data_IF_591097699176
#
_entry.id   IF_591097699176
#
_cell.length_a   1.000
_cell.length_b   1.000
_cell.length_c   1.000
_cell.angle_alpha   90.00
_cell.angle_beta   90.00
_cell.angle_gamma   90.00
#
_symmetry.space_group_name_H-M   'P 1'
#
loop_
_entity.id
_entity.type
_entity.pdbx_description
1 polymer ?
#
# COMPACT_ATOMS: atom_id res chain seq x y z
N UNK A 1 7.35 -15.54 16.14
CA UNK A 1 7.47 -16.78 15.52
C UNK A 1 6.61 -15.59 13.80
N UNK A 2 7.16 -16.05 12.71
CA UNK A 2 7.05 -15.34 11.83
C UNK A 2 5.55 -15.41 10.89
N UNK A 3 4.73 -13.96 11.47
CA UNK A 3 3.84 -14.20 10.54
C UNK A 3 3.41 -14.99 9.62
N UNK A 4 2.43 -15.04 8.89
CA UNK A 4 2.62 -15.88 7.41
C UNK A 4 2.45 -14.25 6.22
N UNK A 5 2.90 -14.30 5.34
CA UNK A 5 2.40 -13.23 4.78
C UNK A 5 2.23 -13.56 3.42
N UNK A 6 1.64 -13.12 2.50
CA UNK A 6 1.40 -13.15 0.85
C UNK A 6 1.62 -12.00 -0.06
N UNK A 7 1.83 -12.49 -1.32
CA UNK A 7 2.07 -10.88 -2.19
C UNK A 7 0.62 -10.72 -2.56
N UNK A 8 0.45 -9.21 -2.90
CA UNK A 8 -1.00 -8.80 -3.12
C UNK A 8 -1.58 -9.35 -3.93
N UNK A 9 -1.15 -9.77 -5.41
CA UNK A 9 -1.78 -10.56 -5.96
C UNK A 9 -2.42 -11.74 -5.92
N UNK A 10 -1.52 -12.60 -5.07
CA UNK A 10 -2.12 -13.95 -4.34
C UNK A 10 -3.21 -13.90 -3.29
N UNK A 11 -3.02 -12.82 -2.58
CA UNK A 11 -4.01 -12.14 -1.62
C UNK A 11 -4.92 -11.65 -2.28
N UNK A 12 -5.18 -10.71 -3.36
CA UNK A 12 -6.31 -10.50 -3.71
C UNK A 12 -7.32 -11.52 -4.02
N UNK A 13 -6.72 -12.87 -5.08
CA UNK A 13 -7.38 -13.86 -5.55
C UNK A 13 -7.57 -14.64 -3.96
N UNK A 14 -7.26 -15.58 -3.08
CA UNK A 14 -7.70 -15.57 -1.45
C UNK A 14 -8.92 -14.38 -1.35
N UNK A 15 -8.60 -13.41 -1.36
CA UNK A 15 -9.79 -12.55 -0.49
C UNK A 15 -11.10 -12.87 -1.65
N UNK A 16 -10.74 -13.10 -3.10
CA UNK A 16 -11.75 -12.82 -4.46
C UNK A 16 -11.87 -11.59 -4.40
N UNK A 17 -10.93 -10.24 -4.84
CA UNK A 17 -11.51 -8.88 -4.29
C UNK A 17 -10.00 -8.65 -5.46
N UNK A 18 -9.95 -7.00 -5.56
CA UNK A 18 -8.78 -6.22 -6.92
C UNK A 18 -7.94 -6.19 -5.91
N UNK A 19 -6.46 -6.51 -6.36
CA UNK A 19 -5.22 -6.00 -5.73
C UNK A 19 -6.04 -4.40 -5.70
N UNK A 20 -5.84 -3.24 -6.25
CA UNK A 20 -6.64 -1.97 -5.94
C UNK A 20 -7.02 -1.99 -4.98
N UNK A 21 -7.87 -2.67 -4.07
CA UNK A 21 -8.58 -2.29 -2.84
C UNK A 21 -8.01 -2.72 -1.46
N UNK A 22 -7.16 -3.73 -1.89
CA UNK A 22 -5.79 -4.06 -1.15
C UNK A 22 -5.18 -2.09 -0.41
N UNK A 23 -4.42 -2.49 -1.52
CA UNK A 23 -3.75 -0.84 -1.94
C UNK A 23 -4.94 0.42 -1.19
N UNK A 24 -5.72 0.44 -1.35
CA UNK A 24 -6.63 1.72 -1.06
C UNK A 24 -7.25 1.17 0.37
N UNK A 25 -7.07 0.04 0.86
CA UNK A 25 -7.41 -0.38 2.20
C UNK A 25 -6.32 0.00 3.58
N UNK A 26 -4.98 -0.21 2.64
CA UNK A 26 -3.28 0.25 3.33
C UNK A 26 -3.52 1.86 2.57
N UNK A 27 -3.56 2.61 2.01
CA UNK A 27 -3.98 4.27 2.08
C UNK A 27 -4.72 4.80 3.00
N UNK A 28 -5.46 4.32 3.68
CA UNK A 28 -6.88 4.48 4.68
C UNK A 28 -6.32 4.53 5.74
N UNK A 29 -5.06 3.69 6.24
CA UNK A 29 -4.79 2.59 7.45
C UNK A 29 -5.26 1.69 7.87
N UNK A 30 -6.23 0.94 7.20
CA UNK A 30 -7.18 -0.31 7.93
C UNK A 30 -5.84 -1.42 7.73
N UNK A 31 -5.03 -1.43 7.07
CA UNK A 31 -4.56 -2.73 6.72
C UNK A 31 -3.25 -2.36 6.92
N UNK A 32 -2.15 -2.95 7.27
CA UNK A 32 -0.51 -2.49 7.07
C UNK A 32 0.18 -3.92 6.08
N UNK A 33 0.62 -2.85 5.15
CA UNK A 33 1.43 -4.15 4.14
C UNK A 33 3.12 -3.51 4.52
N UNK A 34 4.04 -4.93 4.32
CA UNK A 34 5.41 -4.76 4.12
C UNK A 34 6.18 -4.95 2.97
N UNK A 35 7.12 -3.97 2.92
CA UNK A 35 8.08 -4.64 2.49
C UNK A 35 8.91 -6.04 2.17
N UNK A 36 9.01 -6.72 2.00
CA UNK A 36 10.05 -8.10 1.61
C UNK A 36 11.09 -8.14 1.21
N UNK A 37 12.19 -7.67 2.26
CA UNK A 37 13.58 -7.77 1.24
C UNK A 37 14.36 -8.79 1.15
N UNK A 38 13.61 -10.01 1.10
CA UNK A 38 13.96 -11.72 1.09
C UNK A 38 15.22 -11.91 2.61
N UNK A 39 15.48 -13.04 2.32
CA UNK A 39 16.56 -13.62 3.57
C UNK A 39 18.20 -12.82 3.53
N UNK A 40 18.68 -13.13 4.63
CA UNK A 40 20.14 -12.82 5.12
C UNK A 40 21.17 -11.88 3.67
N UNK A 41 20.87 -13.58 2.53
CA UNK A 41 21.82 -12.88 1.58
C UNK A 41 21.63 -11.95 0.57
N UNK A 42 20.47 -11.39 0.48
CA UNK A 42 19.71 -10.20 -0.35
C UNK A 42 20.23 -9.19 0.52
N UNK A 43 20.87 -8.77 0.25
CA UNK A 43 21.11 -7.85 1.48
C UNK A 43 21.47 -6.14 0.40
N UNK A 44 20.10 -5.63 0.86
CA UNK A 44 20.15 -4.20 0.46
C UNK A 44 20.45 -3.35 1.68
N UNK A 45 20.80 -1.96 0.94
CA UNK A 45 21.80 -1.13 1.96
C UNK A 45 21.06 -0.17 2.10
N UNK A 46 20.76 0.17 3.71
CA UNK A 46 19.53 1.19 3.83
C UNK A 46 20.71 2.04 5.24
N UNK A 47 20.64 3.32 5.39
CA UNK A 47 20.87 4.29 6.59
C UNK A 47 19.92 3.73 7.59
N UNK A 48 20.31 3.51 8.73
CA UNK A 48 19.55 3.10 10.20
C UNK A 48 19.93 4.25 11.30
N UNK A 49 19.10 4.49 11.87
CA UNK A 49 18.29 5.70 12.79
C UNK A 49 18.07 4.90 13.68
N UNK A 50 19.12 4.92 15.04
CA UNK A 50 18.69 3.81 16.40
C UNK A 50 18.05 5.22 17.21
N UNK A 51 17.33 5.48 17.93
CA UNK A 51 16.97 6.42 19.14
C UNK A 51 17.97 5.98 20.32
N UNK A 52 18.17 6.78 20.67
CA UNK A 52 19.08 6.12 22.23
C UNK A 52 18.39 6.59 23.84
N UNK A 53 16.77 7.09 23.28
CA UNK A 53 15.74 6.43 24.12
C UNK A 53 15.85 5.08 24.22
N UNK A 54 16.25 4.27 23.76
CA UNK A 54 16.46 2.62 23.52
C UNK A 54 17.15 2.10 24.37
N UNK A 55 16.81 1.96 25.77
CA UNK A 55 18.27 1.71 26.54
C UNK A 55 18.72 0.56 26.72
N UNK A 56 20.47 0.39 26.78
CA UNK A 56 21.24 -1.02 26.55
C UNK A 56 20.46 -1.84 27.37
N UNK A 57 19.88 -3.16 27.35
CA UNK A 57 18.91 -3.80 28.03
C UNK A 57 20.29 -4.81 29.10
N UNK A 58 21.25 -4.14 29.05
CA UNK A 58 22.51 -5.08 30.01
C UNK A 58 23.28 -4.78 31.09
N UNK A 59 22.64 -5.75 32.21
CA UNK A 59 23.03 -6.08 33.54
C UNK A 59 24.53 -5.59 33.19
N UNK A 60 25.14 -6.07 32.65
CA UNK A 60 26.62 -6.35 32.42
C UNK A 60 27.75 -5.23 31.99
N UNK A 61 26.56 -4.41 30.86
CA UNK A 61 27.00 -3.23 30.84
C UNK A 61 26.87 -1.99 31.89
N UNK A 62 25.90 -1.48 32.47
CA UNK A 62 26.10 -0.96 33.31
C UNK A 62 26.91 -1.34 34.54
N UNK A 63 27.43 -2.98 34.80
CA UNK A 63 28.53 -2.98 35.84
C UNK A 63 29.72 -3.00 35.31
N UNK A 64 30.06 -2.31 34.21
CA UNK A 64 31.45 -2.12 33.62
C UNK A 64 31.60 -0.77 34.03
N UNK A 65 30.49 0.25 34.49
CA UNK A 65 30.62 1.78 34.35
C UNK A 65 29.90 2.40 35.98
N UNK A 66 30.74 1.23 37.25
CA UNK A 66 29.96 1.83 38.29
C UNK A 66 30.35 3.19 38.77
N UNK A 67 29.22 4.02 39.02
CA UNK A 67 29.12 5.05 40.07
C UNK A 67 28.49 5.89 38.90
N UNK A 68 27.76 6.93 39.22
CA UNK A 68 26.91 7.91 38.23
C UNK A 68 26.39 7.97 37.09
N UNK A 69 25.21 7.98 36.39
CA UNK A 69 24.72 7.91 35.25
C UNK A 69 25.70 9.15 34.29
N UNK A 70 26.44 8.71 32.86
CA UNK A 70 26.85 10.30 32.61
C UNK A 70 25.78 11.29 32.57
N UNK A 71 26.68 12.16 33.08
CA UNK A 71 25.94 13.76 33.09
C UNK A 71 25.95 14.34 31.61
N UNK A 72 25.07 13.98 30.59
CA UNK A 72 24.94 14.88 29.88
C UNK A 72 24.35 15.72 30.13
N UNK A 73 25.08 16.94 30.75
CA UNK A 73 24.84 18.42 31.35
C UNK A 73 24.64 19.40 30.02
N UNK A 74 23.39 19.43 28.91
CA UNK A 74 23.04 20.08 28.58
C UNK A 74 23.62 21.73 29.08
N UNK A 75 24.09 21.97 29.62
CA UNK A 75 24.52 23.59 30.92
C UNK A 75 25.92 23.98 30.35
N UNK A 76 26.14 24.75 29.73
CA UNK A 76 27.77 25.36 29.25
C UNK A 76 28.80 25.35 29.99
N UNK A 77 28.45 24.67 30.84
CA UNK A 77 29.81 24.14 31.75
C UNK A 77 31.09 23.51 31.19
N UNK A 78 32.06 24.14 31.06
CA UNK A 78 32.99 23.20 30.64
C UNK A 78 33.44 22.02 31.32
N UNK A 79 33.10 20.53 30.58
CA UNK A 79 33.83 19.62 31.60
C UNK A 79 35.01 19.29 31.68
N UNK A 80 35.73 18.55 33.05
CA UNK A 80 37.29 18.77 32.96
C UNK A 80 37.35 17.55 31.29
N UNK A 81 38.51 17.63 31.34
CA UNK A 81 38.96 16.72 29.74
C UNK A 81 38.74 15.43 30.44
N UNK A 82 39.25 15.00 31.58
CA UNK A 82 38.91 13.44 32.14
C UNK A 82 37.32 13.19 32.12
N UNK A 83 36.49 13.85 32.64
CA UNK A 83 34.73 13.81 32.48
C UNK A 83 34.41 13.59 31.06
N UNK A 84 34.85 14.58 29.98
CA UNK A 84 34.88 14.42 28.43
C UNK A 84 35.47 13.16 27.99
N UNK A 85 36.72 12.53 28.27
CA UNK A 85 37.34 11.39 27.72
C UNK A 85 36.54 10.26 28.32
N UNK A 86 35.84 10.33 29.53
CA UNK A 86 35.33 9.24 29.78
C UNK A 86 33.58 9.14 29.89
N UNK A 87 33.04 10.38 29.51
CA UNK A 87 31.71 10.43 29.05
C UNK A 87 32.01 9.70 27.28
N UNK A 88 32.78 10.20 26.22
CA UNK A 88 33.18 9.40 25.05
C UNK A 88 32.94 8.25 25.09
N UNK A 89 34.20 7.49 26.04
CA UNK A 89 34.21 6.11 26.56
C UNK A 89 32.87 5.46 26.06
N UNK A 90 31.85 5.73 27.77
CA UNK A 90 30.88 5.19 27.79
C UNK A 90 30.03 5.53 26.80
N UNK A 91 29.68 6.66 25.79
CA UNK A 91 28.90 6.89 24.70
C UNK A 91 29.26 6.20 23.58
N UNK A 92 30.59 5.54 23.14
CA UNK A 92 31.20 4.91 22.56
C UNK A 92 30.85 3.31 22.40
N UNK A 93 30.77 2.87 23.80
CA UNK A 93 30.82 1.37 24.27
C UNK A 93 28.93 1.05 24.45
N UNK A 94 27.81 2.46 24.72
CA UNK A 94 27.19 2.59 24.55
C UNK A 94 26.01 2.43 23.34
N UNK A 95 26.52 3.11 22.65
CA UNK A 95 26.44 2.87 20.89
C UNK A 95 26.91 1.78 20.22
N UNK A 96 28.18 1.00 20.93
CA UNK A 96 28.61 -0.46 20.70
C UNK A 96 27.16 -1.63 20.54
N UNK A 97 27.10 -1.46 22.02
CA UNK A 97 26.21 -2.65 22.51
C UNK A 97 25.18 -2.14 22.19
N UNK A 98 24.32 -1.15 21.98
CA UNK A 98 22.73 -0.91 20.89
C UNK A 98 23.26 -1.67 19.83
N UNK A 99 24.17 -1.30 19.07
CA UNK A 99 23.95 -1.82 17.99
C UNK A 99 24.47 -3.16 17.59
N UNK A 100 24.98 -3.90 18.82
CA UNK A 100 24.90 -5.44 19.16
C UNK A 100 23.60 -6.01 18.92
N UNK A 101 22.70 -5.41 19.68
CA UNK A 101 21.57 -5.88 20.58
C UNK A 101 20.69 -5.61 19.32
N UNK A 102 21.03 -4.59 18.38
CA UNK A 102 20.21 -4.09 17.12
C UNK A 102 20.18 -5.18 15.78
N UNK A 103 21.61 -5.75 15.79
CA UNK A 103 22.12 -7.18 14.60
C UNK A 103 21.09 -7.88 14.35
N UNK A 104 20.18 -8.44 15.16
CA UNK A 104 19.02 -9.44 15.25
C UNK A 104 18.07 -9.10 14.47
N UNK A 105 17.71 -7.79 14.59
CA UNK A 105 16.13 -7.63 14.09
C UNK A 105 15.76 -7.12 12.62
N UNK A 106 16.16 -7.53 11.83
CA UNK A 106 16.19 -7.88 10.21
C UNK A 106 16.87 -6.62 9.11
N UNK A 107 18.32 -6.34 10.41
CA UNK A 107 19.56 -6.09 9.69
C UNK A 107 20.78 -6.07 10.38
N UNK A 108 21.66 -6.08 9.58
CA UNK A 108 23.01 -6.62 9.70
C UNK A 108 23.88 -5.23 9.39
N UNK A 109 25.06 -5.22 10.42
CA UNK A 109 25.33 -3.99 10.90
C UNK A 109 27.03 -4.60 11.01
N UNK A 110 28.10 -4.51 10.15
CA UNK A 110 29.20 -4.64 9.79
C UNK A 110 30.42 -4.02 10.66
N UNK A 111 31.61 -4.78 10.89
CA UNK A 111 32.30 -4.11 12.15
C UNK A 111 32.79 -2.55 11.57
N UNK A 112 32.47 -2.32 10.39
CA UNK A 112 33.83 -1.29 9.67
C UNK A 112 31.98 -0.31 9.65
N UNK A 113 31.07 -0.46 9.59
CA UNK A 113 30.15 0.42 9.74
C UNK A 113 29.41 0.61 11.37
N UNK A 114 30.05 -0.18 12.27
CA UNK A 114 29.61 0.07 13.48
C UNK A 114 30.21 1.30 13.97
N UNK A 115 31.99 1.04 13.44
CA UNK A 115 33.11 2.10 13.86
C UNK A 115 32.30 3.71 13.17
N UNK A 116 32.07 3.65 12.22
CA UNK A 116 31.40 4.79 11.41
C UNK A 116 30.16 5.31 12.15
N UNK A 117 29.70 4.83 12.67
CA UNK A 117 28.19 5.34 13.30
C UNK A 117 28.29 6.15 13.93
N UNK A 118 27.73 7.64 13.73
CA UNK A 118 27.53 9.25 14.14
C UNK A 118 26.76 8.90 15.84
N UNK A 119 26.99 9.88 16.38
CA UNK A 119 25.38 9.84 17.22
C UNK A 119 25.30 11.52 16.90
N UNK A 120 23.90 11.84 16.34
CA UNK A 120 23.24 12.86 16.02
C UNK A 120 22.77 13.92 17.52
N UNK A 121 22.49 15.39 17.26
CA UNK A 121 21.94 15.66 18.17
C UNK A 121 20.83 15.60 18.53
N UNK A 122 20.20 15.47 19.98
CA UNK A 122 18.77 14.63 20.35
C UNK A 122 19.31 12.66 20.28
N UNK A 123 20.54 12.48 20.76
CA UNK A 123 20.84 10.96 20.92
C UNK A 123 20.19 10.35 19.73
N UNK A 124 20.51 10.53 18.61
CA UNK A 124 19.64 9.18 17.53
C UNK A 124 21.38 8.82 17.04
N UNK A 125 21.15 7.64 17.31
CA UNK A 125 22.26 6.76 16.05
C UNK A 125 22.46 6.78 14.68
N UNK A 126 23.00 7.34 14.13
CA UNK A 126 23.01 7.28 12.69
C UNK A 126 24.37 6.19 12.06
N UNK A 127 23.71 5.41 11.44
CA UNK A 127 24.51 4.32 10.54
C UNK A 127 23.99 3.63 9.51
N UNK A 128 25.10 3.18 8.64
CA UNK A 128 24.71 1.80 7.37
C UNK A 128 24.74 0.93 7.97
N UNK A 129 23.20 -0.03 7.17
CA UNK A 129 23.15 -1.26 7.75
C UNK A 129 22.86 -2.28 6.62
N UNK A 130 22.65 -2.87 6.23
CA UNK A 130 22.25 -4.22 5.19
C UNK A 130 21.04 -4.52 6.04
N UNK A 131 20.00 -4.50 5.19
CA UNK A 131 18.66 -4.87 5.87
C UNK A 131 18.11 -6.15 4.90
N UNK A 132 17.45 -6.86 5.70
CA UNK A 132 16.38 -8.19 5.31
C UNK A 132 15.50 -8.49 5.89
N UNK A 133 14.47 -9.19 5.63
CA UNK A 133 13.34 -9.85 5.72
C UNK A 133 11.79 -8.73 5.94
N UNK A 134 10.99 -8.39 6.67
CA UNK A 134 9.98 -7.36 6.72
C UNK A 134 10.00 -6.67 7.14
N UNK A 135 9.61 -4.74 6.30
CA UNK A 135 9.76 -3.74 7.10
C UNK A 135 8.47 -3.02 6.94
N UNK A 136 7.78 -2.49 7.66
CA UNK A 136 6.65 -1.81 7.35
C UNK A 136 6.80 -0.50 6.40
N UNK A 137 6.39 0.03 5.96
CA UNK A 137 6.42 1.24 5.05
C UNK A 137 5.11 2.36 5.04
N UNK A 138 4.89 3.68 5.30
CA UNK A 138 3.86 4.43 5.03
C UNK A 138 3.29 4.37 4.04
N UNK A 139 2.06 4.37 3.97
CA UNK A 139 1.68 4.52 2.34
C UNK A 139 1.84 5.83 2.20
N UNK A 140 2.25 6.67 2.69
CA UNK A 140 2.11 7.75 2.08
C UNK A 140 3.82 7.95 1.51
N UNK A 141 5.13 7.38 1.95
CA UNK A 141 5.97 7.20 1.22
C UNK A 141 5.76 6.69 -0.01
N UNK A 142 5.37 5.22 0.24
CA UNK A 142 5.27 4.34 -1.07
C UNK A 142 4.46 5.27 -1.95
N UNK A 143 3.73 5.93 -1.75
CA UNK A 143 2.65 6.77 -2.84
C UNK A 143 3.51 7.63 -3.39
N UNK A 144 4.65 8.18 -3.46
CA UNK A 144 5.77 9.35 -3.59
C UNK A 144 7.18 8.49 -4.16
N UNK A 145 7.29 7.44 -4.56
CA UNK A 145 8.35 7.00 -4.68
C UNK A 145 8.69 7.37 -5.99
N UNK A 146 8.31 8.39 -6.93
CA UNK A 146 8.51 8.83 -7.85
C UNK A 146 9.43 9.97 -7.95
N UNK A 147 9.11 10.82 -7.10
CA UNK A 147 9.46 11.95 -6.71
C UNK A 147 10.20 12.21 -5.46
N UNK A 148 10.33 11.02 -4.42
CA UNK A 148 11.29 10.77 -3.60
C UNK A 148 12.28 10.32 -4.07
N UNK A 149 13.70 10.59 -3.23
CA UNK A 149 14.89 10.08 -3.07
C UNK A 149 14.96 9.16 -1.85
N UNK A 150 14.04 9.21 -1.23
CA UNK A 150 14.20 7.87 0.20
C UNK A 150 13.51 7.79 1.03
N UNK A 151 13.07 7.05 1.64
CA UNK A 151 11.79 6.67 2.63
C UNK A 151 12.02 6.56 3.80
N UNK A 152 11.40 6.09 4.95
CA UNK A 152 11.40 5.59 6.35
C UNK A 152 10.67 4.60 6.13
N UNK A 153 11.33 3.27 6.84
CA UNK A 153 10.77 1.96 6.96
C UNK A 153 11.27 1.58 8.77
N UNK A 154 10.44 1.27 9.33
CA UNK A 154 10.62 0.56 10.88
C UNK A 154 10.26 -1.12 10.26
N UNK A 155 11.29 -1.97 11.78
CA UNK A 155 11.01 -3.69 11.59
C UNK A 155 10.10 -3.72 11.30
N UNK A 156 9.24 -5.16 11.41
CA UNK A 156 8.53 -5.91 11.26
C UNK A 156 8.46 -7.56 11.87
N UNK A 157 8.02 -7.98 12.96
CA UNK A 157 6.86 -7.04 13.70
C UNK A 157 7.58 -6.14 14.86
N UNK A 158 6.92 -4.95 14.81
CA UNK A 158 7.06 -4.15 15.43
C UNK A 158 6.95 -4.23 16.62
N UNK A 159 6.30 -5.37 17.61
CA UNK A 159 5.90 -5.58 19.01
C UNK A 159 7.48 -6.45 19.43
N UNK A 160 8.59 -6.74 18.26
CA UNK A 160 9.58 -8.30 19.06
C UNK A 160 10.98 -6.96 18.67
N UNK A 161 11.40 -6.15 17.92
CA UNK A 161 11.82 -5.15 17.73
C UNK A 161 12.00 -4.09 18.95
N UNK A 162 13.00 -3.34 19.45
CA UNK A 162 12.98 -2.31 20.46
C UNK A 162 12.11 -1.00 19.57
N UNK A 163 11.49 -0.17 20.66
CA UNK A 163 10.72 0.94 20.04
C UNK A 163 11.89 2.10 19.86
N UNK A 164 12.04 2.81 18.85
CA UNK A 164 12.87 3.63 18.51
C UNK A 164 13.87 3.59 17.10
N UNK A 165 13.77 1.63 16.54
CA UNK A 165 14.67 2.27 14.74
C UNK A 165 13.71 2.34 13.96
N UNK A 166 14.46 3.11 13.25
CA UNK A 166 13.92 3.76 11.87
C UNK A 166 15.10 3.60 10.65
N UNK A 167 14.89 2.90 9.70
CA UNK A 167 15.65 2.83 8.34
C UNK A 167 15.66 3.78 7.61
N UNK A 168 16.30 4.68 6.91
CA UNK A 168 15.71 5.67 5.68
C UNK A 168 16.52 4.77 4.52
N UNK A 169 15.51 3.64 3.18
CA UNK A 169 16.61 3.21 2.47
C UNK A 169 16.12 3.82 0.79
N UNK A 170 17.31 4.26 0.63
CA UNK A 170 17.56 5.04 -0.63
C UNK A 170 17.90 4.11 -1.88
N UNK A 171 17.06 3.48 -2.70
CA UNK A 171 17.02 2.92 -3.58
C UNK A 171 18.39 3.07 -4.51
N UNK A 172 18.90 2.29 -5.18
CA UNK A 172 20.14 2.79 -6.14
C UNK A 172 19.76 3.22 -7.67
N UNK A 173 20.26 4.22 -8.03
CA UNK A 173 19.99 4.81 -9.06
C UNK A 173 19.61 3.81 -10.62
N UNK A 174 20.15 2.76 -10.37
CA UNK A 174 20.30 1.46 -11.24
C UNK A 174 19.17 0.68 -10.78
N UNK A 175 18.64 0.47 -10.09
CA UNK A 175 17.45 -0.55 -9.37
C UNK A 175 16.42 0.22 -8.93
N UNK A 176 15.72 2.02 -8.93
CA UNK A 176 14.78 2.20 -8.31
C UNK A 176 13.93 1.53 -8.67
N UNK A 177 13.19 0.62 -9.75
CA UNK A 177 12.15 0.15 -10.51
C UNK A 177 12.37 -1.50 -9.91
N UNK A 178 13.23 -1.88 -8.88
CA UNK A 178 13.52 -3.03 -8.29
C UNK A 178 13.13 -3.45 -6.83
N UNK A 179 13.45 -2.52 -5.80
CA UNK A 179 13.20 -2.78 -4.53
C UNK A 179 11.84 -2.19 -3.70
N UNK A 180 10.99 -1.19 -4.96
CA UNK A 180 10.24 -1.25 -4.27
C UNK A 180 8.88 -1.25 -5.03
N UNK A 181 9.33 -2.25 -6.11
CA UNK A 181 8.16 -2.78 -7.35
C UNK A 181 7.14 -3.59 -6.20
N UNK A 182 5.98 -3.36 -6.59
CA UNK A 182 5.13 -4.12 -6.22
C UNK A 182 4.69 -5.45 -5.95
N UNK A 183 5.91 -6.36 -6.54
CA UNK A 183 6.03 -7.66 -6.33
C UNK A 183 6.96 -7.60 -4.87
N UNK A 184 7.59 -7.04 -4.33
CA UNK A 184 7.99 -6.96 -2.98
C UNK A 184 6.94 -6.57 -1.86
N UNK A 185 5.92 -5.81 -2.25
CA UNK A 185 4.76 -5.77 -0.94
C UNK A 185 4.05 -7.30 -0.86
N UNK A 186 4.33 -7.57 0.35
CA UNK A 186 3.27 -8.35 0.92
C UNK A 186 2.34 -8.08 2.59
N UNK A 187 1.15 -8.36 2.35
CA UNK A 187 0.60 -8.22 3.53
C UNK A 187 0.09 -9.28 4.22
N UNK A 188 0.41 -9.09 5.79
CA UNK A 188 0.33 -10.12 6.51
C UNK A 188 -0.74 -10.65 7.36
N UNK A 189 -0.66 -12.21 7.54
CA UNK A 189 -2.12 -12.75 8.11
C UNK A 189 -3.16 -12.01 8.74
N UNK A 190 -2.91 -11.48 10.01
CA UNK A 190 -3.85 -10.32 10.64
C UNK A 190 -4.45 -9.21 9.61
N UNK A 191 -3.52 -8.74 8.28
CA UNK A 191 -4.25 -7.66 7.25
C UNK A 191 -5.04 -8.33 6.56
N UNK A 192 -4.72 -9.63 6.58
CA UNK A 192 -5.85 -10.66 5.44
C UNK A 192 -6.79 -10.72 6.64
N UNK A 193 -7.31 -10.80 7.98
CA UNK A 193 -7.82 -11.20 8.75
C UNK A 193 -8.72 -10.24 8.84
N UNK A 194 -8.54 -8.81 8.81
CA UNK A 194 -9.14 -7.49 8.63
C UNK A 194 -9.64 -7.57 7.29
N UNK A 195 -8.84 -7.43 5.86
CA UNK A 195 -9.95 -7.71 4.99
C UNK A 195 -10.66 -8.52 4.64
N UNK A 196 -10.60 -9.55 5.41
CA UNK A 196 -11.76 -10.75 5.27
C UNK A 196 -13.30 -10.34 5.98
N UNK A 197 -12.97 -9.21 6.95
CA UNK A 197 -13.71 -8.95 7.75
C UNK A 197 -14.50 -7.84 7.29
N UNK A 198 -13.70 -6.47 6.34
CA UNK A 198 -14.17 -5.66 5.65
C UNK A 198 -15.28 -5.79 4.27
N UNK A 199 -14.85 -7.10 4.02
CA UNK A 199 -15.18 -7.99 2.32
C UNK A 199 -16.80 -8.35 2.95
N UNK A 200 -16.64 -9.21 4.31
CA UNK A 200 -17.81 -10.00 4.47
C UNK A 200 -18.63 -9.09 4.89
N UNK A 201 -18.90 -7.63 5.53
CA UNK A 201 -19.78 -6.66 5.90
C UNK A 201 -20.15 -5.62 4.69
N UNK A 202 -20.05 -6.36 3.59
CA UNK A 202 -21.01 -5.49 2.41
C UNK A 202 -22.92 -6.10 2.08
N UNK A 203 -23.36 -4.83 2.24
CA UNK A 203 -24.81 -5.25 2.46
C UNK A 203 -24.88 -5.92 1.20
N UNK A 204 -24.36 -6.86 0.32
CA UNK A 204 -24.48 -7.20 -1.62
C UNK A 204 -23.28 -8.47 -1.48
N UNK A 205 -22.81 -9.56 -0.17
CA UNK A 205 -22.88 -10.46 -0.61
C UNK A 205 -23.40 -11.47 0.11
N UNK A 206 -24.56 -12.34 -0.50
CA UNK A 206 -25.01 -13.38 0.52
C UNK A 206 -23.88 -14.53 0.55
N UNK A 207 -23.62 -14.65 1.61
CA UNK A 207 -23.08 -15.59 2.40
C UNK A 207 -22.73 -17.00 1.51
N UNK A 208 -21.47 -17.44 1.00
CA UNK A 208 -20.95 -17.98 0.31
C UNK A 208 -20.14 -19.06 1.78
N UNK A 209 -20.99 -19.76 2.18
CA UNK A 209 -21.09 -21.08 2.87
C UNK A 209 -20.02 -21.87 2.24
N UNK A 210 -19.02 -22.44 2.62
CA UNK A 210 -18.28 -23.36 2.18
C UNK A 210 -19.14 -24.61 1.68
N UNK A 211 -19.23 -24.71 0.34
CA UNK A 211 -19.71 -25.83 0.01
C UNK A 211 -18.37 -27.06 -0.94
N UNK A 212 -18.61 -28.44 -0.22
CA UNK A 212 -18.10 -29.54 -0.73
C UNK A 212 -18.08 -29.67 -2.01
N UNK A 213 -17.45 -30.25 -2.64
CA UNK A 213 -17.61 -30.51 -4.38
C UNK A 213 -19.36 -30.54 -4.85
N UNK A 214 -19.72 -30.08 -5.46
CA UNK A 214 -21.10 -30.66 -6.21
C UNK A 214 -21.07 -29.60 -7.69
N UNK A 215 -20.70 -30.61 -8.20
CA UNK A 215 -20.61 -29.26 -10.02
C UNK A 215 -21.99 -28.70 -10.34
N UNK A 216 -22.03 -27.74 -10.42
CA UNK A 216 -23.00 -26.60 -11.03
C UNK A 216 -22.47 -25.56 -11.87
N UNK A 217 -22.33 -25.62 -12.56
CA UNK A 217 -21.75 -24.64 -14.04
C UNK A 217 -22.38 -22.94 -13.55
N UNK A 218 -22.11 -22.38 -12.99
CA UNK A 218 -22.66 -21.13 -12.54
C UNK A 218 -21.98 -19.94 -13.56
N UNK A 219 -22.88 -19.43 -14.69
CA UNK A 219 -22.38 -18.61 -15.53
C UNK A 219 -21.70 -17.94 -15.17
N UNK A 220 -20.21 -17.15 -15.10
CA UNK A 220 -19.37 -15.94 -14.15
C UNK A 220 -20.41 -14.98 -13.99
N UNK A 221 -21.32 -13.93 -12.72
CA UNK A 221 -21.32 -12.54 -13.28
C UNK A 221 -20.34 -12.10 -14.03
N UNK A 222 -20.15 -11.62 -15.14
CA UNK A 222 -19.31 -10.22 -14.95
C UNK A 222 -20.10 -9.29 -14.44
N UNK A 223 -19.83 -8.72 -13.34
CA UNK A 223 -20.34 -7.48 -12.94
C UNK A 223 -19.80 -6.08 -13.53
N UNK A 224 -18.79 -6.12 -14.73
CA UNK A 224 -18.85 -5.03 -15.24
C UNK A 224 -19.25 -4.43 -16.47
N UNK A 225 -19.61 -6.11 -17.23
CA UNK A 225 -20.62 -6.18 -18.75
C UNK A 225 -22.22 -5.95 -18.34
N UNK A 226 -22.67 -6.62 -17.04
CA UNK A 226 -23.80 -6.32 -16.51
C UNK A 226 -24.03 -4.55 -16.88
N UNK A 227 -23.44 -3.86 -15.96
CA UNK A 227 -23.21 -2.57 -15.48
C UNK A 227 -23.88 -1.73 -17.16
N UNK A 228 -22.47 -2.19 -18.13
CA UNK A 228 -22.91 -1.31 -19.43
C UNK A 228 -23.93 -1.59 -20.32
N UNK A 229 -24.68 -3.16 -19.82
CA UNK A 229 -25.55 -3.80 -20.31
C UNK A 229 -26.51 -2.87 -19.69
N UNK A 230 -26.99 -2.80 -18.50
CA UNK A 230 -27.94 -2.06 -17.59
C UNK A 230 -28.13 -0.35 -18.40
N UNK A 231 -27.05 0.31 -18.15
CA UNK A 231 -26.72 1.88 -18.92
C UNK A 231 -27.03 1.87 -20.12
N UNK A 232 -26.73 0.53 -21.22
CA UNK A 232 -26.88 0.78 -22.33
C UNK A 232 -28.94 0.75 -22.85
N UNK A 233 -29.19 -0.25 -21.86
CA UNK A 233 -30.82 -0.68 -21.73
C UNK A 233 -31.40 0.37 -21.61
N UNK A 234 -30.76 1.15 -20.58
CA UNK A 234 -31.78 2.63 -20.04
C UNK A 234 -31.75 3.49 -20.97
N UNK A 235 -30.53 3.63 -21.56
CA UNK A 235 -30.29 4.95 -22.56
C UNK A 235 -31.59 4.54 -24.03
N UNK A 236 -31.66 3.01 -23.96
CA UNK A 236 -32.21 2.89 -25.25
C UNK A 236 -33.72 2.83 -24.83
N UNK A 237 -33.84 2.56 -24.04
CA UNK A 237 -35.14 2.74 -23.55
C UNK A 237 -36.00 4.24 -23.39
N UNK A 238 -34.74 4.93 -23.24
CA UNK A 238 -35.12 6.44 -22.87
C UNK A 238 -35.42 7.39 -24.41
N UNK A 239 -34.50 6.36 -25.54
CA UNK A 239 -34.47 7.01 -26.63
C UNK A 239 -36.09 6.53 -27.40
N UNK A 240 -36.50 5.39 -26.63
CA UNK A 240 -37.90 5.06 -27.23
C UNK A 240 -39.35 5.35 -26.72
N UNK A 241 -39.06 5.67 -25.39
CA UNK A 241 -39.88 7.02 -24.86
C UNK A 241 -39.61 8.62 -25.50
N UNK A 242 -38.57 9.08 -25.88
CA UNK A 242 -38.54 10.29 -26.52
C UNK A 242 -39.03 10.10 -27.80
N UNK A 243 -39.11 9.31 -28.33
CA UNK A 243 -39.53 8.94 -29.96
C UNK A 243 -40.85 9.35 -29.90
N UNK A 244 -41.81 8.02 -28.87
CA UNK A 244 -42.65 8.32 -28.57
C UNK A 244 -43.78 9.53 -28.23
N UNK A 245 -42.91 10.16 -27.38
CA UNK A 245 -43.89 11.46 -26.43
C UNK A 245 -43.00 12.55 -26.69
N UNK A 246 -42.24 12.71 -27.69
CA UNK A 246 -41.81 14.08 -27.68
C UNK A 246 -40.99 14.04 -29.50
N UNK A 247 -41.78 13.59 -30.51
CA UNK A 247 -41.45 13.26 -31.81
C UNK A 247 -41.67 14.01 -32.53
N UNK A 248 -41.37 15.67 -32.13
CA UNK A 248 -41.46 17.03 -32.63
C UNK A 248 -39.50 17.41 -32.92
N UNK A 249 -39.92 16.99 -31.20
CA UNK A 249 -38.33 17.61 -30.75
C UNK A 249 -36.83 16.32 -31.30
N UNK A 250 -37.27 15.16 -31.77
CA UNK A 250 -36.33 13.96 -31.87
C UNK A 250 -36.43 13.86 -33.95
N UNK A 251 -35.13 14.59 -34.21
CA UNK A 251 -35.22 14.77 -35.51
C UNK A 251 -34.51 13.38 -35.85
N UNK A 252 -34.13 13.56 -37.60
CA UNK A 252 -33.76 11.97 -38.17
C UNK A 252 -32.35 11.75 -38.27
N UNK A 253 -31.74 12.19 -36.77
CA UNK A 253 -30.31 12.03 -36.28
C UNK A 253 -30.27 11.56 -34.92
N UNK A 254 -29.35 10.52 -34.71
CA UNK A 254 -28.49 10.09 -33.53
C UNK A 254 -28.29 11.03 -32.33
N UNK A 255 -27.74 12.32 -33.10
CA UNK A 255 -27.48 13.61 -32.08
C UNK A 255 -29.15 14.12 -32.05
N UNK A 256 -30.09 14.58 -32.43
CA UNK A 256 -31.23 14.66 -32.31
C UNK A 256 -32.01 14.39 -31.22
N UNK A 257 -32.02 12.87 -31.30
CA UNK A 257 -32.53 11.87 -30.51
C UNK A 257 -31.56 12.15 -28.90
N UNK A 258 -30.10 11.97 -28.95
CA UNK A 258 -29.08 12.28 -27.75
C UNK A 258 -29.68 14.04 -27.05
N UNK A 259 -29.78 14.84 -27.91
CA UNK A 259 -30.16 16.28 -27.37
C UNK A 259 -31.87 16.27 -26.82
N UNK A 260 -32.83 15.63 -27.34
CA UNK A 260 -34.48 15.00 -27.17
C UNK A 260 -33.71 14.59 -25.69
N UNK A 261 -33.43 13.29 -25.77
CA UNK A 261 -33.36 12.75 -24.06
C UNK A 261 -32.68 13.71 -23.15
N UNK A 262 -31.63 14.27 -23.49
CA UNK A 262 -30.54 15.11 -22.20
C UNK A 262 -31.56 16.20 -22.07
N UNK A 263 -32.69 17.01 -22.48
CA UNK A 263 -33.45 17.54 -22.87
C UNK A 263 -34.55 17.27 -21.54
N UNK A 264 -35.52 15.97 -21.95
CA UNK A 264 -35.86 15.25 -20.55
C UNK A 264 -35.35 14.09 -19.91
N UNK A 265 -33.81 14.49 -19.33
CA UNK A 265 -33.23 13.73 -19.19
C UNK A 265 -33.48 13.30 -17.59
N UNK A 266 -34.29 14.66 -16.77
CA UNK A 266 -35.09 14.35 -15.63
C UNK A 266 -35.77 13.39 -15.32
N UNK A 267 -36.57 12.72 -16.04
CA UNK A 267 -37.71 11.58 -16.36
C UNK A 267 -36.71 10.16 -15.99
N UNK A 268 -35.53 10.20 -16.46
CA UNK A 268 -34.66 8.85 -16.25
C UNK A 268 -33.58 9.26 -15.49
N UNK A 269 -33.53 10.24 -15.32
CA UNK A 269 -31.76 9.96 -14.18
C UNK A 269 -32.22 11.42 -13.05
N UNK A 270 -33.18 11.29 -12.23
CA UNK A 270 -33.83 11.98 -10.80
C UNK A 270 -32.71 12.55 -9.87
N UNK A 271 -31.75 10.86 -10.12
CA UNK A 271 -31.18 11.41 -9.01
C UNK A 271 -29.40 10.96 -8.93
N UNK A 272 -29.27 11.10 -10.48
CA UNK A 272 -28.11 10.70 -11.20
C UNK A 272 -27.97 11.76 -12.25
N UNK A 273 -26.44 12.18 -12.77
CA UNK A 273 -26.08 13.23 -13.27
C UNK A 273 -26.58 11.87 -15.23
N UNK A 274 -27.15 13.29 -15.82
CA UNK A 274 -27.76 12.23 -17.10
C UNK A 274 -26.29 12.19 -18.14
N UNK A 275 -26.32 10.89 -18.81
CA UNK A 275 -25.17 10.47 -19.42
C UNK A 275 -25.37 12.00 -20.85
N UNK A 276 -23.45 12.01 -21.16
CA UNK A 276 -23.66 13.21 -22.25
C UNK A 276 -23.93 12.80 -23.81
N UNK A 277 -24.82 14.12 -24.47
CA UNK A 277 -25.00 13.42 -25.26
C UNK A 277 -24.43 12.87 -26.42
N UNK A 278 -23.16 13.93 -26.26
CA UNK A 278 -22.22 12.74 -27.28
C UNK A 278 -22.44 11.24 -27.35
N UNK A 279 -22.27 10.79 -26.01
CA UNK A 279 -22.23 9.45 -25.72
C UNK A 279 -23.16 8.28 -25.84
N UNK A 280 -24.55 9.31 -25.86
CA UNK A 280 -25.88 9.21 -25.84
C UNK A 280 -26.13 8.63 -27.47
N UNK A 281 -26.01 9.53 -28.21
CA UNK A 281 -25.36 9.69 -29.74
C UNK A 281 -25.13 8.33 -30.40
N UNK A 282 -23.66 8.09 -29.32
CA UNK A 282 -22.66 6.94 -29.78
C UNK A 282 -23.11 5.80 -29.28
N UNK A 283 -24.34 5.42 -28.40
CA UNK A 283 -24.85 4.00 -28.09
C UNK A 283 -25.88 3.62 -28.82
N UNK A 284 -26.54 4.95 -29.36
CA UNK A 284 -27.50 5.11 -30.17
C UNK A 284 -27.23 4.15 -32.05
N UNK A 285 -26.11 4.58 -31.77
CA UNK A 285 -25.32 4.69 -33.43
C UNK A 285 -25.09 3.57 -33.43
N UNK A 286 -24.64 3.04 -32.50
CA UNK A 286 -23.64 1.55 -31.72
C UNK A 286 -25.11 0.38 -31.87
N UNK A 287 -26.03 0.67 -31.40
CA UNK A 287 -27.25 -0.51 -31.21
C UNK A 287 -27.86 -0.09 -32.78
N UNK A 288 -27.98 0.58 -33.77
CA UNK A 288 -28.68 0.46 -35.06
C UNK A 288 -27.70 0.08 -36.03
N UNK A 289 -26.42 -0.24 -35.53
CA UNK A 289 -25.62 -1.18 -36.84
C UNK A 289 -25.99 -2.92 -36.39
N UNK A 290 -25.43 -3.58 -37.74
CA UNK A 290 -25.48 -4.85 -37.36
C UNK A 290 -24.21 -5.62 -36.58
N UNK A 291 -25.02 -6.66 -36.05
CA UNK A 291 -24.36 -7.31 -34.91
C UNK A 291 -22.28 -7.63 -35.35
N UNK A 292 -22.17 -7.74 -36.56
CA UNK A 292 -21.03 -7.63 -37.11
C UNK A 292 -20.01 -6.33 -37.22
N UNK A 293 -20.76 -5.33 -37.00
CA UNK A 293 -20.44 -3.98 -37.03
C UNK A 293 -20.19 -3.30 -35.47
N UNK A 294 -21.00 -3.95 -34.60
CA UNK A 294 -20.90 -3.59 -32.81
C UNK A 294 -19.26 -4.04 -32.65
N UNK A 295 -19.02 -2.55 -32.51
CA UNK A 295 -17.74 -1.73 -31.44
C UNK A 295 -17.71 -2.05 -30.17
N UNK A 296 -18.86 -3.11 -29.70
CA UNK A 296 -18.55 -3.09 -28.09
C UNK A 296 -17.49 -2.91 -27.18
N UNK A 297 -17.63 -1.42 -26.66
CA UNK A 297 -16.54 -0.56 -26.23
C UNK A 297 -15.35 -1.15 -25.06
N UNK A 298 -14.59 -2.41 -25.61
CA UNK A 298 -13.38 -2.99 -24.62
C UNK A 298 -13.93 -3.73 -23.40
N UNK A 299 -14.08 -4.69 -23.60
CA UNK A 299 -13.98 -6.04 -22.82
C UNK A 299 -13.66 -7.25 -23.07
N UNK A 300 -12.50 -7.41 -22.99
CA UNK A 300 -11.61 -8.71 -23.51
C UNK A 300 -12.36 -10.08 -23.10
N UNK A 301 -13.31 -10.31 -23.39
CA UNK A 301 -14.55 -11.20 -23.75
C UNK A 301 -13.76 -12.02 -24.96
N UNK A 302 -12.80 -12.98 -25.10
CA UNK A 302 -12.21 -13.73 -26.06
C UNK A 302 -13.40 -14.65 -26.50
N UNK A 303 -13.68 -14.49 -28.32
CA UNK A 303 -14.60 -15.42 -28.85
C UNK A 303 -14.45 -16.55 -28.08
N UNK A 304 -15.12 -17.52 -27.47
CA UNK A 304 -15.00 -18.73 -27.39
C UNK A 304 -14.86 -19.71 -28.79
#
# INVERSE_FOLDING_TARGET
>A
MNETTYQIDIAAEMLGCQQKKILSEWAKGTIQIVLNFGDKTESERAKLLIDSSTQPNSKDFFSRFPGQRPHFSFDSTPLSPEVQRRNREIETEVRRELLRQQGQSGFNISHNQRERAEMLEGGVIETEAYIFGLWCVAYDDYSRQQVQSSFSMTPYPVSVTPDGVTAIYTPSSYEKDYTLAKKNLRITESGMAVMRKLLANRPGRQQVRPVLEELTEQPKSHGGIERFALEREKILAAALYVARHFPKEVGKSFKSHAEAIAKHGYIFWQNEPAPDAGRIAKMLSDAARPPSEWKILGGNAKSK
#
